data_IF_745137536075
#
_entry.id   IF_745137536075
#
_cell.length_a   1.000
_cell.length_b   1.000
_cell.length_c   1.000
_cell.angle_alpha   90.00
_cell.angle_beta   90.00
_cell.angle_gamma   90.00
#
_symmetry.space_group_name_H-M   'P 1'
#
loop_
_entity.id
_entity.type
_entity.pdbx_description
1 polymer ?
#
# COMPACT_ATOMS: atom_id res chain seq x y z
N UNK A 1 -50.74 41.65 -40.69
CA UNK A 1 -49.62 40.00 -40.59
C UNK A 1 -48.92 40.40 -39.44
N UNK A 2 -49.08 40.51 -37.95
CA UNK A 2 -48.32 40.99 -36.65
C UNK A 2 -47.48 39.59 -36.64
N UNK A 3 -45.99 40.32 -36.46
CA UNK A 3 -44.98 39.70 -36.20
C UNK A 3 -45.06 39.00 -35.13
N UNK A 4 -45.20 38.06 -34.31
CA UNK A 4 -45.23 37.90 -32.75
C UNK A 4 -43.53 38.25 -32.59
N UNK A 5 -43.27 38.58 -31.92
CA UNK A 5 -42.04 38.73 -31.40
C UNK A 5 -42.08 37.68 -29.99
N UNK A 6 -40.74 36.59 -31.05
CA UNK A 6 -40.39 35.71 -29.84
C UNK A 6 -40.26 36.38 -28.52
N UNK A 7 -40.49 36.11 -27.33
CA UNK A 7 -39.94 36.57 -26.13
C UNK A 7 -38.18 36.19 -25.81
N UNK A 8 -37.59 37.03 -25.61
CA UNK A 8 -36.31 37.10 -25.47
C UNK A 8 -36.03 36.47 -24.00
N UNK A 9 -35.44 35.35 -24.12
CA UNK A 9 -35.08 34.63 -23.49
C UNK A 9 -33.66 34.75 -23.21
N UNK A 10 -33.58 35.69 -22.06
CA UNK A 10 -32.25 36.03 -21.41
C UNK A 10 -31.59 34.51 -20.86
N UNK A 11 -30.47 34.68 -21.03
CA UNK A 11 -29.43 33.34 -20.45
C UNK A 11 -29.04 33.73 -19.26
N UNK A 12 -29.60 32.76 -18.41
CA UNK A 12 -28.82 32.47 -17.34
C UNK A 12 -27.46 31.87 -17.41
N UNK A 13 -26.65 32.89 -16.99
CA UNK A 13 -24.62 32.26 -16.68
C UNK A 13 -24.84 31.81 -15.42
N UNK A 14 -23.94 31.07 -15.37
CA UNK A 14 -23.70 30.40 -14.21
C UNK A 14 -21.75 30.20 -14.25
N UNK A 15 -21.22 31.00 -13.29
CA UNK A 15 -19.70 31.19 -13.44
C UNK A 15 -19.35 30.06 -12.24
N UNK A 16 -18.59 29.50 -12.93
CA UNK A 16 -17.78 27.95 -12.10
C UNK A 16 -16.43 28.02 -12.28
N UNK A 17 -15.87 27.28 -11.46
CA UNK A 17 -14.49 26.99 -11.38
C UNK A 17 -14.06 26.01 -12.65
N UNK A 18 -13.56 26.33 -13.61
CA UNK A 18 -12.70 25.52 -14.38
C UNK A 18 -11.61 24.48 -13.96
N UNK A 19 -12.21 23.09 -14.26
CA UNK A 19 -11.33 22.02 -14.05
C UNK A 19 -10.29 21.67 -15.12
N UNK A 20 -9.45 20.20 -14.45
CA UNK A 20 -9.38 19.36 -15.40
C UNK A 20 -10.02 18.41 -16.23
N UNK A 21 -9.03 17.79 -17.03
CA UNK A 21 -9.43 16.39 -17.74
C UNK A 21 -10.63 15.75 -15.93
N UNK A 22 -11.51 14.54 -17.01
CA UNK A 22 -11.84 13.88 -15.72
C UNK A 22 -11.43 12.79 -15.87
N UNK A 23 -12.19 11.64 -14.70
CA UNK A 23 -11.12 10.84 -14.62
C UNK A 23 -11.68 9.46 -15.23
N UNK A 24 -12.68 9.17 -15.70
CA UNK A 24 -12.46 8.63 -17.52
C UNK A 24 -11.33 8.77 -18.20
N UNK A 25 -10.90 9.98 -18.23
CA UNK A 25 -9.64 10.51 -19.43
C UNK A 25 -8.47 9.85 -18.78
N UNK A 26 -8.40 9.61 -17.42
CA UNK A 26 -7.52 9.27 -16.58
C UNK A 26 -7.47 7.59 -16.38
N UNK A 27 -8.59 7.22 -16.36
CA UNK A 27 -8.53 5.50 -17.02
C UNK A 27 -7.94 5.32 -17.91
N UNK A 28 -8.57 5.83 -18.89
CA UNK A 28 -8.06 5.07 -20.08
C UNK A 28 -6.63 6.04 -20.47
N UNK A 29 -5.76 6.41 -20.39
CA UNK A 29 -4.45 6.86 -20.38
C UNK A 29 -3.61 5.68 -19.71
N UNK A 30 -3.16 5.12 -20.77
CA UNK A 30 -1.80 3.94 -20.77
C UNK A 30 -0.64 4.83 -20.16
N UNK A 31 0.04 6.05 -19.87
CA UNK A 31 0.64 6.14 -18.96
C UNK A 31 0.49 7.14 -17.96
N UNK A 32 0.39 5.90 -17.06
CA UNK A 32 0.03 6.35 -15.87
C UNK A 32 1.06 6.62 -14.45
N UNK A 33 1.53 7.66 -13.58
CA UNK A 33 2.73 7.74 -13.02
C UNK A 33 1.87 7.95 -11.38
N UNK A 34 2.99 7.27 -10.56
CA UNK A 34 2.62 7.32 -8.98
C UNK A 34 0.90 7.01 -8.95
N UNK A 35 0.33 5.55 -9.43
CA UNK A 35 -0.63 4.79 -9.62
C UNK A 35 -1.44 4.70 -7.90
N UNK A 36 -0.69 4.35 -7.53
CA UNK A 36 -0.94 4.17 -6.08
C UNK A 36 -1.31 5.42 -5.52
N UNK A 37 -0.15 6.18 -5.53
CA UNK A 37 -1.19 7.74 -4.84
C UNK A 37 -2.32 8.53 -4.93
N UNK A 38 -2.47 8.17 -6.62
CA UNK A 38 -3.61 8.55 -7.33
C UNK A 38 -4.97 7.94 -7.12
N UNK A 39 -4.69 6.23 -7.01
CA UNK A 39 -5.88 5.21 -6.53
C UNK A 39 -6.30 5.72 -5.27
N UNK A 40 -5.13 6.06 -4.44
CA UNK A 40 -5.27 6.00 -2.95
C UNK A 40 -6.05 7.61 -2.26
N UNK A 41 -5.55 8.63 -3.27
CA UNK A 41 -6.09 10.30 -3.15
C UNK A 41 -7.94 10.11 -3.74
N UNK A 42 -7.95 9.48 -5.20
CA UNK A 42 -8.92 9.79 -5.92
C UNK A 42 -9.79 8.56 -4.72
N UNK A 43 -10.07 8.05 -4.18
CA UNK A 43 -10.83 7.25 -3.59
C UNK A 43 -11.29 7.74 -2.41
N UNK A 44 -10.20 8.57 -1.52
CA UNK A 44 -10.61 9.41 -0.84
C UNK A 44 -11.42 10.53 -0.56
N UNK A 45 -10.78 11.45 -2.08
CA UNK A 45 -11.98 12.95 -2.50
C UNK A 45 -13.03 12.01 -2.50
N UNK A 46 -13.17 10.81 -3.58
CA UNK A 46 -14.22 10.67 -3.84
C UNK A 46 -15.34 10.69 -2.58
N UNK A 47 -14.69 9.58 -1.66
CA UNK A 47 -15.73 9.57 -0.22
C UNK A 47 -16.06 10.40 0.44
N UNK A 48 -15.00 11.66 0.89
CA UNK A 48 -14.92 12.71 0.85
C UNK A 48 -15.97 14.18 -0.06
N UNK A 49 -16.13 13.67 -0.65
CA UNK A 49 -17.16 14.60 -1.87
C UNK A 49 -18.61 14.48 -1.51
N UNK A 50 -18.52 12.85 -1.73
CA UNK A 50 -20.59 11.99 -1.15
C UNK A 50 -20.40 12.32 0.01
N UNK A 51 -19.82 12.42 0.87
CA UNK A 51 -20.21 12.35 2.33
C UNK A 51 -20.77 13.45 2.32
N UNK A 52 -19.99 14.81 1.74
CA UNK A 52 -20.28 16.60 1.93
C UNK A 52 -21.57 16.43 1.21
N UNK A 53 -22.04 15.93 0.08
CA UNK A 53 -23.01 15.92 -1.03
C UNK A 53 -24.16 15.32 -0.32
N UNK A 54 -24.18 14.51 0.28
CA UNK A 54 -25.28 13.30 1.14
C UNK A 54 -25.28 14.05 2.87
N UNK A 55 -24.33 14.89 3.33
CA UNK A 55 -24.42 15.38 4.57
C UNK A 55 -25.54 16.52 4.21
N UNK A 56 -25.58 17.24 2.94
CA UNK A 56 -26.08 18.47 2.93
C UNK A 56 -27.49 17.83 2.50
N UNK A 57 -27.78 16.53 2.40
CA UNK A 57 -29.21 15.80 1.56
C UNK A 57 -29.35 15.81 0.13
N UNK A 58 -28.55 15.81 -0.63
CA UNK A 58 -28.09 15.90 -1.87
C UNK A 58 -28.01 14.73 -2.42
N UNK A 59 -28.89 14.33 -3.51
CA UNK A 59 -28.22 13.07 -4.23
C UNK A 59 -27.43 13.74 -5.64
N UNK A 60 -26.51 12.49 -6.07
CA UNK A 60 -26.62 13.16 -7.39
C UNK A 60 -26.74 12.27 -8.68
N UNK A 61 -27.51 10.97 -8.31
CA UNK A 61 -28.13 10.53 -9.50
C UNK A 61 -27.49 10.55 -10.73
N UNK A 62 -26.53 10.56 -11.19
CA UNK A 62 -25.70 10.35 -12.68
C UNK A 62 -24.42 10.62 -11.82
N UNK A 63 -23.49 10.02 -10.88
CA UNK A 63 -21.95 9.37 -10.22
C UNK A 63 -21.41 8.65 -11.35
N UNK A 64 -20.93 9.05 -12.34
CA UNK A 64 -19.84 8.48 -12.85
C UNK A 64 -18.06 8.84 -13.28
N UNK A 65 -17.45 8.32 -13.91
CA UNK A 65 -15.99 8.75 -13.83
C UNK A 65 -16.18 10.13 -14.60
N UNK A 66 -16.99 10.08 -16.22
CA UNK A 66 -17.01 10.99 -16.86
C UNK A 66 -17.31 12.94 -15.72
N UNK A 67 -18.17 12.66 -15.07
CA UNK A 67 -18.65 13.55 -13.84
C UNK A 67 -17.88 13.97 -12.59
N UNK A 68 -16.55 12.65 -12.75
CA UNK A 68 -15.50 13.47 -11.48
C UNK A 68 -14.12 13.69 -12.34
N UNK A 69 -14.14 14.72 -11.52
CA UNK A 69 -12.84 16.08 -12.64
C UNK A 69 -11.56 16.15 -11.90
N UNK A 70 -10.13 16.20 -12.33
CA UNK A 70 -9.02 16.79 -11.59
C UNK A 70 -9.31 18.43 -11.39
N UNK A 71 -8.79 18.54 -10.30
CA UNK A 71 -8.69 19.93 -9.89
C UNK A 71 -8.45 20.85 -11.11
N UNK A 72 -7.52 20.66 -11.93
CA UNK A 72 -6.80 21.51 -12.75
C UNK A 72 -6.46 20.38 -14.02
N UNK A 73 -5.77 20.96 -14.93
CA UNK A 73 -5.46 20.05 -16.14
C UNK A 73 -3.61 19.51 -15.67
N UNK A 74 -3.97 18.08 -16.55
CA UNK A 74 -3.08 17.35 -16.43
C UNK A 74 -2.61 16.86 -15.08
N UNK A 75 -4.12 16.05 -15.07
CA UNK A 75 -4.41 15.28 -13.57
C UNK A 75 -4.00 15.78 -12.32
N UNK A 76 -4.41 17.35 -12.23
CA UNK A 76 -3.72 17.59 -10.57
C UNK A 76 -5.29 17.15 -9.98
N UNK A 77 -4.77 16.66 -8.87
CA UNK A 77 -5.49 16.09 -7.59
C UNK A 77 -5.53 17.35 -6.45
N UNK A 78 -6.65 17.73 -5.58
CA UNK A 78 -7.88 16.76 -5.71
C UNK A 78 -8.73 16.36 -6.56
N UNK A 79 -9.83 15.59 -6.75
CA UNK A 79 -10.58 15.65 -7.21
C UNK A 79 -11.76 16.19 -7.01
N UNK A 80 -12.86 16.55 -8.08
CA UNK A 80 -14.06 16.89 -7.71
C UNK A 80 -15.21 16.72 -8.27
N UNK A 81 -16.16 15.90 -7.56
CA UNK A 81 -17.30 15.36 -8.08
C UNK A 81 -17.77 16.86 -8.73
N UNK A 82 -18.58 16.94 -10.35
CA UNK A 82 -19.01 17.17 -10.61
C UNK A 82 -20.32 16.96 -11.60
N UNK A 83 -21.23 18.04 -12.76
CA UNK A 83 -22.11 17.61 -13.35
C UNK A 83 -23.70 17.61 -12.53
N UNK A 84 -23.95 18.91 -11.43
CA UNK A 84 -25.29 18.61 -11.09
C UNK A 84 -26.49 18.57 -11.51
N UNK A 85 -26.43 18.56 -12.93
CA UNK A 85 -27.62 18.63 -13.91
C UNK A 85 -28.92 18.08 -13.16
N UNK A 86 -28.32 16.36 -13.04
CA UNK A 86 -29.54 15.28 -12.42
C UNK A 86 -29.74 15.42 -11.18
N UNK A 87 -29.28 16.05 -10.21
CA UNK A 87 -28.86 16.28 -8.70
C UNK A 87 -30.27 16.64 -8.05
N UNK A 88 -30.95 16.36 -7.14
CA UNK A 88 -32.09 16.74 -5.93
C UNK A 88 -31.60 17.04 -4.54
N UNK A 89 -32.30 17.51 -3.92
CA UNK A 89 -32.31 18.08 -2.27
C UNK A 89 -33.41 17.60 -1.96
N UNK A 90 -33.09 16.21 -1.13
CA UNK A 90 -34.09 15.53 -0.35
C UNK A 90 -34.43 16.45 0.60
N UNK A 91 -35.54 16.14 1.22
CA UNK A 91 -36.32 16.62 2.58
C UNK A 91 -36.43 15.42 3.30
N UNK A 92 -36.30 15.72 4.56
CA UNK A 92 -35.73 14.32 5.61
C UNK A 92 -36.95 13.16 6.03
N UNK A 93 -37.59 12.59 5.11
CA UNK A 93 -38.62 11.90 5.26
C UNK A 93 -38.94 11.28 3.91
N UNK A 94 -38.92 11.57 2.86
CA UNK A 94 -38.89 11.40 1.34
C UNK A 94 -37.92 10.56 0.29
N UNK A 95 -38.32 9.45 0.86
CA UNK A 95 -37.92 8.76 -1.10
C UNK A 95 -38.31 9.24 -1.44
N UNK A 96 -37.55 10.01 -2.91
CA UNK A 96 -37.94 10.67 -4.06
C UNK A 96 -38.83 9.61 -4.76
N UNK A 97 -40.39 9.79 -4.64
CA UNK A 97 -41.39 8.67 -5.00
C UNK A 97 -42.36 9.69 -5.27
N UNK A 98 -42.54 10.80 -5.39
CA UNK A 98 -43.09 11.92 -6.57
C UNK A 98 -42.16 12.09 -7.64
N UNK A 99 -42.93 11.52 -8.70
CA UNK A 99 -43.26 11.93 -10.22
C UNK A 99 -41.93 12.28 -10.73
N UNK A 100 -40.52 11.53 -11.64
CA UNK A 100 -39.99 11.97 -12.55
C UNK A 100 -39.12 10.68 -13.40
N UNK A 101 -39.02 10.50 -14.29
CA UNK A 101 -38.66 9.89 -15.34
C UNK A 101 -37.80 8.88 -14.77
N UNK A 102 -38.41 7.70 -14.90
CA UNK A 102 -37.48 6.02 -14.69
C UNK A 102 -36.30 6.41 -15.63
N UNK A 103 -35.35 5.68 -15.25
CA UNK A 103 -34.24 5.33 -15.99
C UNK A 103 -33.04 6.65 -16.79
N UNK A 104 -33.12 7.86 -15.96
CA UNK A 104 -32.25 8.81 -16.20
C UNK A 104 -30.92 8.35 -15.50
N UNK A 105 -29.62 8.73 -16.38
CA UNK A 105 -28.43 8.58 -16.26
C UNK A 105 -27.15 7.01 -17.21
N UNK A 106 -26.33 6.97 -16.44
CA UNK A 106 -25.38 6.20 -17.31
C UNK A 106 -25.38 4.30 -17.18
N UNK A 107 -26.31 3.80 -17.51
CA UNK A 107 -26.80 2.35 -17.18
C UNK A 107 -25.69 1.63 -16.53
N UNK A 108 -23.99 1.80 -16.85
CA UNK A 108 -22.92 0.99 -16.14
C UNK A 108 -22.85 1.36 -14.77
N UNK A 109 -23.10 2.19 -14.13
CA UNK A 109 -23.01 2.51 -12.73
C UNK A 109 -23.88 2.62 -12.22
N UNK A 110 -25.42 2.40 -12.46
CA UNK A 110 -26.40 2.82 -12.19
C UNK A 110 -26.93 1.78 -10.97
N UNK A 111 -27.57 1.73 -10.27
CA UNK A 111 -27.91 0.92 -9.44
C UNK A 111 -29.32 0.10 -9.47
N UNK A 112 -29.14 -1.10 -8.92
CA UNK A 112 -29.98 -2.46 -9.41
C UNK A 112 -31.44 -1.85 -8.98
N UNK A 113 -31.63 -0.93 -8.11
CA UNK A 113 -32.90 -0.63 -7.74
C UNK A 113 -33.38 0.12 -8.54
N UNK A 114 -32.33 1.02 -9.10
CA UNK A 114 -33.01 2.18 -9.76
C UNK A 114 -33.12 1.99 -11.36
N UNK A 115 -32.48 0.76 -11.56
CA UNK A 115 -32.48 0.66 -13.03
C UNK A 115 -33.90 -0.32 -13.02
N UNK A 116 -34.39 -0.99 -11.89
CA UNK A 116 -35.94 -1.66 -12.10
C UNK A 116 -37.14 -0.34 -11.26
N UNK A 117 -36.86 0.89 -11.79
CA UNK A 117 -37.97 1.73 -11.92
C UNK A 117 -37.76 2.38 -10.00
N UNK A 118 -37.70 2.07 -8.99
CA UNK A 118 -37.33 2.50 -7.87
C UNK A 118 -36.98 4.27 -7.46
N UNK A 119 -37.50 4.75 -6.70
CA UNK A 119 -37.03 5.58 -6.03
C UNK A 119 -35.45 6.08 -6.04
N UNK A 120 -34.97 6.79 -6.56
CA UNK A 120 -33.10 7.28 -6.17
C UNK A 120 -33.20 7.55 -4.65
N UNK A 121 -32.10 7.25 -4.00
CA UNK A 121 -31.51 7.68 -2.69
C UNK A 121 -30.57 7.73 -2.23
N UNK A 122 -29.57 8.39 -1.20
CA UNK A 122 -28.56 8.22 -1.24
C UNK A 122 -28.01 6.85 -1.45
N UNK A 123 -28.18 5.76 -1.32
CA UNK A 123 -27.95 4.44 -1.60
C UNK A 123 -27.33 4.19 -2.97
N UNK A 124 -28.43 4.81 -3.87
CA UNK A 124 -28.05 4.61 -5.26
C UNK A 124 -26.74 5.53 -5.41
N UNK A 125 -26.23 6.40 -5.13
CA UNK A 125 -24.59 7.16 -5.22
C UNK A 125 -23.77 6.25 -4.62
N UNK A 126 -24.01 5.72 -3.70
CA UNK A 126 -23.22 4.88 -2.70
C UNK A 126 -22.84 3.52 -3.45
N UNK A 127 -23.88 2.56 -4.12
CA UNK A 127 -23.24 1.96 -5.16
C UNK A 127 -22.59 2.31 -6.56
N UNK A 128 -22.92 3.26 -6.85
CA UNK A 128 -21.86 4.18 -7.91
C UNK A 128 -20.80 4.75 -7.64
N UNK A 129 -20.73 4.76 -6.72
CA UNK A 129 -19.33 4.94 -5.90
C UNK A 129 -18.40 3.95 -5.88
N UNK A 130 -19.13 2.66 -5.22
CA UNK A 130 -18.38 1.47 -5.15
C UNK A 130 -17.78 1.16 -6.38
N UNK A 131 -18.54 1.25 -7.60
CA UNK A 131 -18.18 0.48 -8.60
C UNK A 131 -16.86 1.70 -9.36
N UNK A 132 -17.10 2.71 -8.65
CA UNK A 132 -15.98 4.28 -9.39
C UNK A 132 -14.81 3.84 -8.92
N UNK A 133 -15.07 3.40 -7.54
CA UNK A 133 -13.71 2.98 -6.59
C UNK A 133 -13.15 2.00 -6.77
N UNK A 134 -13.65 0.55 -7.15
CA UNK A 134 -13.39 -0.58 -7.60
C UNK A 134 -12.44 -0.33 -9.35
N UNK A 135 -13.34 0.15 -10.13
CA UNK A 135 -12.11 0.66 -11.44
C UNK A 135 -11.29 1.40 -11.50
N UNK A 136 -11.38 2.27 -10.56
CA UNK A 136 -9.70 3.27 -10.50
C UNK A 136 -8.93 2.25 -9.20
N UNK A 137 -9.13 1.73 -8.62
CA UNK A 137 -7.82 0.73 -7.51
C UNK A 137 -8.02 -0.24 -8.44
N UNK A 138 -8.27 -1.24 -9.88
CA UNK A 138 -7.49 -1.92 -10.21
C UNK A 138 -7.44 -1.53 -11.72
N UNK A 139 -7.64 -0.32 -12.33
CA UNK A 139 -8.01 0.13 -13.79
C UNK A 139 -8.53 -0.87 -14.59
N UNK A 140 -9.70 -1.14 -14.35
CA UNK A 140 -10.31 -2.06 -14.93
C UNK A 140 -10.71 -1.45 -16.35
N UNK A 141 -10.14 -2.72 -17.55
CA UNK A 141 -10.31 -2.04 -18.66
C UNK A 141 -11.88 -1.60 -19.45
N UNK A 142 -11.76 -0.59 -20.32
CA UNK A 142 -13.27 -0.78 -20.96
C UNK A 142 -14.01 -1.93 -21.11
N UNK A 143 -13.32 -2.77 -21.67
CA UNK A 143 -13.93 -3.99 -22.46
C UNK A 143 -14.32 -4.94 -20.96
N UNK A 144 -13.89 -5.33 -20.48
CA UNK A 144 -14.24 -5.79 -19.22
C UNK A 144 -14.80 -5.38 -18.30
N UNK A 145 -15.11 -3.92 -18.29
CA UNK A 145 -15.62 -3.17 -16.95
C UNK A 145 -17.01 -3.57 -16.58
N UNK A 146 -17.83 -4.06 -18.54
CA UNK A 146 -19.44 -4.92 -17.56
C UNK A 146 -19.45 -5.99 -17.22
N UNK A 147 -18.64 -6.90 -17.79
CA UNK A 147 -18.99 -8.49 -17.03
C UNK A 147 -18.38 -7.99 -15.58
N UNK A 148 -17.58 -7.73 -15.34
CA UNK A 148 -16.70 -8.00 -14.06
C UNK A 148 -17.99 -7.00 -12.97
N UNK A 149 -18.12 -6.31 -13.49
CA UNK A 149 -19.25 -5.46 -12.80
C UNK A 149 -20.58 -6.47 -12.42
N UNK A 150 -21.10 -7.00 -13.33
CA UNK A 150 -22.14 -7.87 -13.16
C UNK A 150 -21.48 -9.05 -12.43
N UNK A 151 -20.27 -9.59 -12.38
CA UNK A 151 -19.62 -10.47 -11.55
C UNK A 151 -19.99 -10.19 -10.19
N UNK A 152 -19.59 -9.34 -9.84
CA UNK A 152 -19.22 -8.25 -8.60
C UNK A 152 -21.04 -8.84 -7.62
N UNK A 153 -21.48 -8.34 -8.56
CA UNK A 153 -22.98 -7.60 -7.93
C UNK A 153 -24.10 -8.62 -8.08
N UNK A 154 -23.98 -10.03 -9.16
CA UNK A 154 -25.17 -10.38 -9.54
C UNK A 154 -24.87 -12.04 -9.48
N UNK A 155 -23.16 -12.03 -9.56
CA UNK A 155 -22.22 -13.23 -9.18
C UNK A 155 -22.09 -13.44 -7.40
N UNK A 156 -22.24 -12.15 -6.96
CA UNK A 156 -21.60 -12.41 -5.97
C UNK A 156 -20.01 -12.55 -5.48
N UNK A 157 -19.30 -12.49 -6.04
CA UNK A 157 -17.76 -13.23 -6.59
C UNK A 157 -17.03 -12.06 -6.18
N UNK A 158 -16.96 -11.76 -4.62
CA UNK A 158 -16.01 -10.55 -3.96
C UNK A 158 -14.74 -11.28 -3.70
N UNK A 159 -13.92 -12.02 -4.66
CA UNK A 159 -12.76 -11.85 -5.13
C UNK A 159 -12.12 -11.57 -6.16
N UNK A 160 -12.95 -11.31 -7.02
CA UNK A 160 -12.66 -10.20 -7.90
C UNK A 160 -12.36 -8.90 -7.65
N UNK A 161 -12.47 -8.09 -6.37
CA UNK A 161 -11.76 -7.06 -5.70
C UNK A 161 -10.65 -7.37 -4.93
N UNK A 162 -9.47 -7.23 -5.46
CA UNK A 162 -7.84 -7.47 -4.62
C UNK A 162 -8.02 -6.43 -3.34
N UNK A 163 -7.36 -6.65 -2.72
CA UNK A 163 -6.80 -5.87 -1.82
C UNK A 163 -5.98 -4.83 -2.48
N UNK A 164 -5.94 -3.61 -2.06
CA UNK A 164 -5.10 -1.93 -2.69
C UNK A 164 -3.82 -2.44 -1.64
N UNK A 165 -2.78 -1.54 -2.32
CA UNK A 165 -1.60 -1.65 -1.22
C UNK A 165 -1.45 -0.36 -0.61
N UNK A 166 -1.88 0.75 -1.03
CA UNK A 166 -2.80 1.68 0.65
C UNK A 166 -3.87 1.98 0.76
N UNK A 167 -4.94 1.82 0.21
CA UNK A 167 -6.12 1.91 0.91
C UNK A 167 -6.56 0.23 1.70
N UNK A 168 -5.96 -0.14 2.93
CA UNK A 168 -6.55 -1.23 3.85
C UNK A 168 -7.89 -1.06 3.88
N UNK A 169 -8.64 -2.50 3.81
CA UNK A 169 -9.98 -2.42 3.57
C UNK A 169 -10.83 -2.18 2.50
N UNK A 170 -9.88 -2.24 1.06
CA UNK A 170 -10.74 -1.73 -0.20
C UNK A 170 -11.85 -2.37 -0.19
N UNK A 171 -11.38 -4.00 -0.55
CA UNK A 171 -12.43 -5.33 -0.77
C UNK A 171 -13.47 -5.18 -0.18
N UNK A 172 -13.73 -5.02 1.51
CA UNK A 172 -14.95 -4.81 2.67
C UNK A 172 -15.77 -3.54 1.69
N UNK A 173 -14.52 -2.31 1.49
CA UNK A 173 -15.59 -1.16 1.08
C UNK A 173 -15.95 -1.48 -0.12
N UNK A 174 -15.65 -1.59 -1.16
CA UNK A 174 -16.13 -2.34 -2.64
C UNK A 174 -17.57 -2.93 -2.35
N UNK A 175 -17.47 -4.46 -1.67
CA UNK A 175 -18.32 -5.18 -1.50
C UNK A 175 -19.41 -5.14 -0.75
N UNK A 176 -19.45 -4.15 -0.16
CA UNK A 176 -20.49 -3.46 1.04
C UNK A 176 -21.13 -2.34 0.49
N UNK A 177 -19.94 -1.50 -0.04
CA UNK A 177 -20.91 -0.40 -1.51
C UNK A 177 -21.89 -0.84 -2.54
N UNK A 178 -21.35 -2.13 -3.35
CA UNK A 178 -22.19 -2.32 -4.49
C UNK A 178 -23.30 -3.66 -3.83
N UNK A 179 -23.66 -3.80 -2.69
CA UNK A 179 -24.46 -4.70 -2.29
C UNK A 179 -26.11 -4.63 -3.20
N UNK A 180 -26.16 -5.56 -3.79
CA UNK A 180 -27.53 -5.74 -4.31
C UNK A 180 -28.65 -4.82 -3.77
N UNK A 181 -28.97 -5.42 -2.43
CA UNK A 181 -29.71 -4.83 -1.88
C UNK A 181 -29.89 -3.30 -0.85
N UNK A 182 -30.25 -2.44 -1.41
CA UNK A 182 -29.66 -1.27 -0.70
C UNK A 182 -29.64 -0.71 0.72
N UNK A 183 -30.08 -1.78 1.41
CA UNK A 183 -30.56 -1.61 2.76
C UNK A 183 -29.27 -2.06 3.37
N UNK A 184 -28.60 -3.25 2.74
CA UNK A 184 -27.68 -3.74 3.11
C UNK A 184 -26.11 -3.05 3.12
N UNK A 185 -26.18 -1.82 1.98
CA UNK A 185 -24.97 -1.39 1.93
C UNK A 185 -24.75 -0.59 3.09
N UNK A 186 -22.84 -0.49 2.85
CA UNK A 186 -22.38 0.09 4.22
C UNK A 186 -22.62 2.02 3.98
N UNK A 187 -22.83 2.47 5.37
CA UNK A 187 -22.89 3.67 5.25
C UNK A 187 -21.55 4.57 4.78
N UNK A 188 -21.80 5.93 4.48
CA UNK A 188 -20.31 6.80 4.24
C UNK A 188 -19.96 6.72 5.11
N UNK A 189 -20.49 7.05 6.70
CA UNK A 189 -19.60 7.19 7.88
C UNK A 189 -18.28 5.55 7.82
N UNK A 190 -18.77 4.70 7.64
CA UNK A 190 -17.96 3.35 7.34
C UNK A 190 -16.96 3.31 6.22
N UNK A 191 -17.36 3.77 5.30
CA UNK A 191 -16.79 4.25 4.04
C UNK A 191 -15.74 4.98 4.38
N UNK A 192 -15.93 6.19 5.10
CA UNK A 192 -14.99 7.56 5.50
C UNK A 192 -13.37 6.74 6.63
N UNK A 193 -13.97 5.94 7.57
CA UNK A 193 -13.09 5.15 8.09
C UNK A 193 -12.01 4.55 6.98
N UNK A 194 -12.64 3.61 6.37
CA UNK A 194 -11.57 3.23 5.18
C UNK A 194 -10.45 3.99 4.61
N UNK A 195 -11.45 5.17 4.26
CA UNK A 195 -10.70 5.77 3.11
C UNK A 195 -9.52 6.74 4.24
N UNK A 196 -9.80 6.82 5.12
CA UNK A 196 -9.11 7.02 6.59
C UNK A 196 -7.71 6.38 6.76
N UNK A 197 -8.13 5.17 6.66
CA UNK A 197 -7.09 3.99 7.32
C UNK A 197 -5.69 4.52 6.28
N UNK A 198 -4.97 4.82 6.79
CA UNK A 198 -3.23 4.89 6.64
C UNK A 198 -2.70 3.72 6.97
N UNK A 199 -3.17 2.22 6.66
CA UNK A 199 -3.15 1.03 7.08
C UNK A 199 -1.83 0.60 7.07
N UNK A 200 -1.54 -0.40 7.91
CA UNK A 200 -0.30 -1.22 8.01
C UNK A 200 -0.36 -2.13 6.52
N UNK A 201 0.74 -1.86 6.13
CA UNK A 201 1.03 -2.56 4.78
C UNK A 201 1.20 -3.85 4.79
N UNK A 202 0.40 -4.77 4.37
CA UNK A 202 1.01 -6.31 4.30
C UNK A 202 1.43 -6.77 2.97
N UNK A 203 2.52 -6.69 2.88
CA UNK A 203 3.40 -7.48 1.86
C UNK A 203 2.98 -9.20 1.67
N UNK A 204 2.57 -9.84 0.79
CA UNK A 204 1.89 -11.24 0.25
C UNK A 204 2.80 -11.57 -0.72
N UNK A 205 3.52 -11.03 -2.01
CA UNK A 205 4.34 -10.98 -2.85
C UNK A 205 5.84 -9.98 -2.61
N UNK A 206 7.11 -10.61 -3.94
CA UNK A 206 7.90 -9.64 -3.34
C UNK A 206 7.69 -8.93 -4.27
N UNK A 207 7.06 -8.17 -5.34
CA UNK A 207 6.72 -7.40 -6.27
C UNK A 207 5.75 -6.51 -4.91
N UNK A 208 5.00 -6.47 -4.43
CA UNK A 208 4.26 -6.16 -2.83
C UNK A 208 5.44 -5.40 -2.39
N UNK A 209 6.06 -6.00 -1.72
CA UNK A 209 7.39 -6.02 -1.21
C UNK A 209 8.06 -4.68 -1.45
N UNK A 210 8.64 -5.46 -3.09
CA UNK A 210 9.62 -3.81 -3.43
C UNK A 210 8.58 -2.66 -3.60
N UNK A 211 7.55 -3.04 -3.79
CA UNK A 211 6.26 -1.60 -4.30
C UNK A 211 6.31 -1.00 -2.79
N UNK A 212 6.09 -1.78 -1.76
CA UNK A 212 6.11 -1.12 -0.48
C UNK A 212 6.96 -0.02 0.19
N UNK A 213 8.30 -0.72 0.04
CA UNK A 213 9.48 -0.19 0.29
C UNK A 213 10.03 1.06 -0.66
N UNK A 214 9.35 1.53 -2.29
CA UNK A 214 9.00 3.15 -2.77
C UNK A 214 7.96 3.69 -2.00
N UNK A 215 7.51 3.48 -1.45
CA UNK A 215 6.37 4.27 -0.70
C UNK A 215 6.07 5.00 0.47
N UNK A 216 6.52 3.76 1.44
CA UNK A 216 6.65 3.92 3.26
C UNK A 216 7.23 5.03 3.09
N UNK A 217 6.13 5.73 4.55
CA UNK A 217 7.53 6.94 4.64
C UNK A 217 7.95 6.85 5.86
N UNK A 218 8.68 7.48 6.73
CA UNK A 218 9.19 7.43 7.87
C UNK A 218 8.24 7.11 8.85
N UNK A 219 8.63 6.35 9.53
CA UNK A 219 7.76 5.32 10.87
C UNK A 219 6.38 4.28 10.18
N UNK A 220 6.17 4.34 8.86
CA UNK A 220 5.57 3.70 8.39
C UNK A 220 5.92 1.68 9.11
N UNK A 221 4.85 0.82 8.70
CA UNK A 221 5.04 -0.47 9.00
C UNK A 221 4.72 -0.95 7.90
N UNK A 222 5.69 -2.39 7.63
CA UNK A 222 5.17 -3.43 6.54
C UNK A 222 5.36 -4.67 7.04
N UNK A 223 3.95 -5.38 7.57
CA UNK A 223 4.13 -6.51 7.71
C UNK A 223 4.27 -8.04 6.44
N UNK A 224 4.89 -8.62 6.69
CA UNK A 224 5.32 -9.96 5.72
C UNK A 224 5.04 -11.34 5.94
N UNK A 225 3.86 -11.91 5.09
CA UNK A 225 3.09 -12.79 5.12
C UNK A 225 4.23 -14.11 5.03
N UNK A 226 4.30 -14.47 3.89
CA UNK A 226 5.24 -15.22 3.39
C UNK A 226 5.47 -15.05 2.18
N UNK A 227 6.98 -14.07 1.88
CA UNK A 227 7.73 -13.20 0.93
C UNK A 227 8.79 -14.21 0.83
N UNK A 228 8.76 -15.13 -0.58
CA UNK A 228 10.01 -15.96 -1.40
C UNK A 228 10.48 -14.75 -2.59
N UNK A 229 11.36 -13.94 -1.85
CA UNK A 229 12.33 -13.07 -2.43
C UNK A 229 13.17 -13.63 -3.52
N UNK A 230 12.98 -14.91 -4.67
CA UNK A 230 13.59 -15.27 -5.76
C UNK A 230 14.40 -14.44 -6.43
N UNK A 231 15.64 -14.34 -5.77
CA UNK A 231 16.82 -13.31 -6.89
C UNK A 231 17.06 -13.71 -7.81
N UNK A 232 16.81 -12.84 -8.90
CA UNK A 232 17.49 -12.86 -10.48
C UNK A 232 18.33 -12.04 -10.20
N UNK A 233 20.16 -12.27 -10.27
CA UNK A 233 21.28 -11.89 -9.51
C UNK A 233 21.43 -10.55 -10.32
N UNK A 234 21.75 -9.15 -9.48
CA UNK A 234 22.92 -9.08 -9.22
C UNK A 234 22.61 -8.41 -7.80
N UNK A 235 22.98 -8.62 -6.52
CA UNK A 235 23.00 -7.57 -5.29
C UNK A 235 22.85 -7.98 -3.79
N UNK A 236 21.37 -7.72 -3.76
CA UNK A 236 21.12 -7.89 -2.22
C UNK A 236 19.75 -8.22 -2.65
N UNK A 237 18.93 -9.02 -1.45
CA UNK A 237 18.10 -9.61 -1.26
C UNK A 237 16.91 -8.71 -0.67
N UNK A 238 17.58 -8.31 0.48
CA UNK A 238 16.59 -6.82 1.02
C UNK A 238 17.71 -5.72 1.12
N UNK A 239 17.57 -4.60 1.26
CA UNK A 239 17.82 -2.96 1.43
C UNK A 239 17.28 -2.01 1.88
N UNK A 240 17.70 -1.38 2.76
CA UNK A 240 17.14 -0.92 4.01
C UNK A 240 17.93 0.18 3.76
N UNK A 241 17.38 1.18 3.19
CA UNK A 241 17.92 2.89 2.82
C UNK A 241 17.46 4.00 3.83
N UNK A 242 16.38 3.66 4.87
CA UNK A 242 15.71 4.70 5.70
C UNK A 242 15.82 4.58 7.10
N UNK A 243 16.05 4.92 8.11
CA UNK A 243 15.88 5.04 9.56
C UNK A 243 14.34 5.12 10.57
N UNK A 244 14.68 4.60 11.81
CA UNK A 244 13.40 4.15 11.97
C UNK A 244 12.28 3.11 11.55
N UNK A 245 12.82 2.11 10.81
CA UNK A 245 11.87 0.81 10.37
C UNK A 245 11.81 -0.07 11.09
N UNK A 246 10.91 -0.76 11.25
CA UNK A 246 10.50 -2.10 11.67
C UNK A 246 10.54 -3.26 10.87
N UNK A 247 11.73 -4.51 10.60
CA UNK A 247 10.83 -5.01 9.70
C UNK A 247 10.86 -6.34 10.77
N UNK A 248 9.47 -7.57 10.38
CA UNK A 248 9.69 -8.86 10.89
C UNK A 248 9.18 -9.88 10.55
N UNK A 249 9.74 -11.06 10.38
CA UNK A 249 8.81 -12.46 9.72
C UNK A 249 9.22 -12.64 8.57
N UNK A 250 10.63 -12.57 7.97
CA UNK A 250 11.14 -12.29 6.56
C UNK A 250 12.44 -13.27 6.60
N UNK A 251 11.59 -14.06 5.34
CA UNK A 251 12.45 -15.54 4.62
C UNK A 251 13.23 -14.73 3.57
N UNK A 252 14.76 -14.92 3.27
CA UNK A 252 15.57 -14.84 2.44
C UNK A 252 16.05 -16.26 2.07
N UNK A 253 15.61 -16.02 0.87
CA UNK A 253 16.78 -17.80 0.31
C UNK A 253 17.08 -16.72 -0.98
N UNK A 254 18.26 -17.47 -1.39
CA UNK A 254 19.29 -16.97 -2.56
C UNK A 254 19.82 -15.50 -2.41
N UNK A 255 20.78 -15.17 -3.43
CA UNK A 255 21.51 -14.12 -3.61
C UNK A 255 22.77 -13.81 -3.56
N UNK A 256 23.44 -12.57 -3.66
CA UNK A 256 24.42 -12.02 -3.12
C UNK A 256 24.90 -12.15 -1.78
N UNK A 257 23.55 -10.91 -1.28
CA UNK A 257 23.83 -10.78 0.34
C UNK A 257 22.28 -10.60 0.63
N UNK A 258 21.78 -11.12 1.41
CA UNK A 258 20.59 -11.35 2.07
C UNK A 258 20.17 -10.20 2.57
N UNK A 259 20.16 -9.54 3.60
CA UNK A 259 20.28 -8.00 3.98
C UNK A 259 21.36 -7.25 3.78
N UNK A 260 21.23 -6.04 2.99
CA UNK A 260 21.77 -4.73 3.57
C UNK A 260 21.06 -3.87 4.11
N UNK A 261 21.83 -3.41 5.06
CA UNK A 261 21.54 -2.38 6.18
C UNK A 261 22.75 -0.97 6.15
N UNK A 262 22.10 -0.34 5.24
CA UNK A 262 23.32 0.94 4.47
C UNK A 262 22.41 2.42 4.82
N UNK A 263 23.63 3.28 5.12
CA UNK A 263 23.49 4.32 5.53
C UNK A 263 21.73 4.89 6.03
N UNK A 264 21.76 3.88 7.71
CA UNK A 264 20.65 4.47 8.30
C UNK A 264 20.61 3.70 9.78
N UNK A 265 19.93 4.85 10.47
CA UNK A 265 19.54 4.37 11.92
C UNK A 265 18.90 3.97 12.78
N UNK A 266 18.39 3.59 13.57
CA UNK A 266 17.22 2.95 14.86
C UNK A 266 16.46 2.06 14.18
N UNK A 267 16.78 1.44 13.07
CA UNK A 267 15.88 0.36 12.70
C UNK A 267 15.82 -0.95 13.56
N UNK A 268 14.82 -1.90 13.57
CA UNK A 268 14.31 -2.91 14.07
C UNK A 268 14.11 -3.87 13.44
N UNK A 269 15.37 -4.96 13.28
CA UNK A 269 14.91 -6.34 12.27
C UNK A 269 14.64 -7.25 13.50
N UNK A 270 13.68 -8.19 13.50
CA UNK A 270 13.18 -9.29 14.14
C UNK A 270 12.88 -10.43 13.36
N UNK A 271 12.77 -11.98 14.01
CA UNK A 271 12.22 -13.05 13.22
C UNK A 271 12.60 -13.19 11.95
N UNK A 272 14.32 -13.51 11.81
CA UNK A 272 14.72 -13.84 10.40
C UNK A 272 14.96 -15.10 9.86
N UNK A 273 14.76 -15.22 8.48
CA UNK A 273 15.44 -16.40 8.12
C UNK A 273 16.13 -16.33 6.58
N UNK A 274 17.64 -16.53 6.93
CA UNK A 274 18.27 -16.55 5.54
C UNK A 274 18.90 -18.18 5.12
N UNK A 275 18.67 -17.69 3.68
CA UNK A 275 19.14 -19.52 3.18
C UNK A 275 19.59 -19.16 1.73
N UNK A 276 20.46 -20.25 1.96
CA UNK A 276 21.05 -20.62 0.41
C UNK A 276 22.00 -19.44 -0.56
N UNK A 277 22.52 -18.21 0.47
CA UNK A 277 23.12 -16.92 -0.20
C UNK A 277 24.30 -17.01 0.06
N UNK A 278 25.23 -15.94 -0.84
CA UNK A 278 26.15 -15.39 -1.01
C UNK A 278 26.79 -15.66 0.51
N UNK A 279 26.14 -14.29 1.10
CA UNK A 279 26.59 -13.50 2.43
C UNK A 279 25.15 -13.21 3.15
N UNK A 280 25.32 -13.43 4.49
CA UNK A 280 24.01 -12.75 5.54
C UNK A 280 23.58 -11.54 5.52
N UNK A 281 24.08 -11.17 6.51
CA UNK A 281 23.85 -9.46 6.99
C UNK A 281 24.48 -8.29 6.42
N UNK A 282 25.09 -7.26 5.62
CA UNK A 282 25.44 -6.36 5.80
C UNK A 282 24.81 -5.14 6.55
N UNK A 283 25.88 -4.17 7.59
CA UNK A 283 25.24 -3.67 8.49
C UNK A 283 26.28 -2.40 7.99
N UNK A 284 25.97 -1.43 7.31
CA UNK A 284 26.70 -0.01 7.47
C UNK A 284 25.93 1.55 8.12
N UNK A 285 25.04 1.03 9.14
CA UNK A 285 24.15 1.85 9.74
C UNK A 285 24.55 1.77 11.21
N UNK A 286 23.66 3.29 11.91
CA UNK A 286 24.12 3.34 13.71
C UNK A 286 22.68 2.85 14.12
N UNK A 287 23.06 2.32 15.62
CA UNK A 287 21.62 2.28 16.54
C UNK A 287 20.73 1.31 16.41
N UNK A 288 21.24 -0.04 15.04
CA UNK A 288 20.10 -1.04 14.50
C UNK A 288 20.01 -1.89 15.62
N UNK A 289 18.79 -2.53 15.82
CA UNK A 289 18.28 -3.80 16.91
C UNK A 289 18.28 -5.16 15.79
N UNK A 290 18.96 -6.19 15.57
CA UNK A 290 18.60 -7.26 14.98
C UNK A 290 18.43 -8.26 16.19
N UNK A 291 17.70 -9.18 15.84
CA UNK A 291 17.05 -10.26 16.60
C UNK A 291 15.96 -11.34 16.03
N UNK A 292 16.65 -12.25 16.68
CA UNK A 292 15.84 -13.77 16.73
C UNK A 292 16.10 -14.18 14.98
N UNK A 293 17.45 -14.36 14.09
CA UNK A 293 18.12 -14.53 12.63
C UNK A 293 18.41 -15.87 13.13
N UNK A 294 17.95 -16.71 12.01
CA UNK A 294 18.22 -18.11 11.46
C UNK A 294 18.58 -17.74 9.72
N UNK A 295 19.86 -18.08 10.34
CA UNK A 295 20.87 -18.28 8.74
C UNK A 295 21.20 -20.02 8.48
N UNK A 296 21.01 -19.83 7.31
CA UNK A 296 21.68 -21.86 6.50
C UNK A 296 22.18 -21.41 5.40
N UNK A 297 22.92 -22.74 5.25
CA UNK A 297 23.51 -22.73 3.47
C UNK A 297 24.28 -21.11 3.47
N UNK A 298 25.17 -19.96 3.79
CA UNK A 298 25.72 -19.15 3.64
C UNK A 298 27.10 -19.13 3.09
N UNK A 299 27.27 -18.74 2.42
CA UNK A 299 28.87 -19.35 1.30
C UNK A 299 29.92 -18.27 2.08
N UNK A 300 29.43 -17.13 1.97
CA UNK A 300 30.84 -16.46 2.29
C UNK A 300 30.97 -15.78 4.16
N UNK A 301 29.68 -14.77 4.49
CA UNK A 301 29.71 -14.82 6.00
C UNK A 301 28.28 -14.74 6.00
N UNK A 302 28.21 -14.89 7.58
CA UNK A 302 26.35 -14.62 8.11
C UNK A 302 26.38 -12.89 8.23
N UNK A 303 27.00 -12.20 9.04
CA UNK A 303 27.37 -10.98 9.02
C UNK A 303 28.59 -10.33 8.87
N UNK A 304 28.22 -9.09 8.55
CA UNK A 304 29.27 -8.20 8.06
C UNK A 304 28.86 -6.40 8.75
N UNK A 305 30.16 -6.12 9.66
CA UNK A 305 29.38 -4.89 10.01
C UNK A 305 30.91 -4.14 9.70
N UNK A 306 30.14 -2.66 8.97
CA UNK A 306 31.02 -1.80 8.61
C UNK A 306 32.14 -0.96 9.64
N UNK A 307 32.64 -0.05 9.24
CA UNK A 307 34.06 0.30 9.80
C UNK A 307 32.99 1.51 10.53
N UNK A 308 32.06 2.36 10.25
CA UNK A 308 31.76 3.46 10.28
C UNK A 308 29.40 3.38 11.55
N UNK A 309 29.57 2.28 11.75
CA UNK A 309 28.74 1.30 12.05
C UNK A 309 28.59 1.33 13.55
N UNK A 310 27.88 1.85 14.83
CA UNK A 310 28.11 1.89 16.01
C UNK A 310 26.63 1.90 16.28
N UNK A 311 27.00 1.40 17.49
CA UNK A 311 25.72 0.99 18.73
C UNK A 311 24.92 -0.19 18.26
N UNK A 312 25.61 -0.90 17.33
CA UNK A 312 24.08 -2.12 17.02
C UNK A 312 23.83 -3.09 17.99
N UNK A 313 22.96 -3.31 18.17
CA UNK A 313 22.58 -5.00 19.12
C UNK A 313 22.40 -5.55 17.87
N UNK A 314 22.61 -6.85 18.19
CA UNK A 314 22.47 -8.32 17.64
C UNK A 314 22.24 -9.43 18.80
N UNK A 315 21.01 -10.19 18.59
CA UNK A 315 21.12 -11.14 19.87
C UNK A 315 19.62 -12.19 18.91
N UNK A 316 19.98 -13.38 19.83
CA UNK A 316 19.58 -14.29 19.60
C UNK A 316 19.91 -15.09 17.92
N UNK A 317 20.87 -15.47 17.64
CA UNK A 317 21.25 -15.77 16.44
C UNK A 317 21.31 -17.38 16.32
N UNK A 318 20.64 -17.97 15.13
CA UNK A 318 21.05 -19.44 14.85
C UNK A 318 21.73 -19.64 13.84
N UNK A 319 22.42 -20.46 13.46
CA UNK A 319 23.39 -20.18 12.24
C UNK A 319 23.44 -22.21 12.15
N UNK A 320 23.63 -22.68 10.67
CA UNK A 320 23.97 -23.92 10.41
C UNK A 320 24.35 -23.24 8.56
N UNK A 321 25.51 -24.41 8.81
CA UNK A 321 26.53 -24.03 6.89
C UNK A 321 26.72 -22.44 6.94
N UNK A 322 27.27 -21.77 7.70
CA UNK A 322 27.05 -20.58 7.56
C UNK A 322 28.87 -20.12 7.45
N UNK A 323 29.74 -19.65 6.36
CA UNK A 323 31.06 -19.08 6.70
C UNK A 323 31.13 -17.96 7.61
N UNK A 324 32.28 -18.24 7.49
CA UNK A 324 33.02 -17.15 8.58
C UNK A 324 32.28 -15.95 8.76
N UNK A 325 31.93 -15.12 9.93
CA UNK A 325 31.69 -13.46 10.15
C UNK A 325 33.09 -12.58 9.79
N UNK A 326 32.59 -11.62 9.13
CA UNK A 326 33.87 -10.87 9.14
C UNK A 326 33.52 -9.49 9.38
N UNK A 327 34.31 -8.62 10.66
CA UNK A 327 34.50 -7.54 11.40
C UNK A 327 35.63 -6.48 10.84
N UNK A 328 35.03 -5.48 10.49
CA UNK A 328 36.24 -4.32 10.45
C UNK A 328 35.97 -2.85 11.22
N UNK A 329 37.55 -2.85 12.69
CA UNK A 329 37.80 -2.07 13.13
C UNK A 329 36.21 -1.88 14.84
N UNK A 330 37.13 -2.36 15.75
CA UNK A 330 36.60 -1.63 16.98
C UNK A 330 37.16 -2.62 18.05
N UNK A 331 37.23 -2.33 18.99
CA UNK A 331 37.64 -3.42 20.20
C UNK A 331 36.38 -4.16 20.47
N UNK A 332 36.46 -5.45 21.09
CA UNK A 332 35.31 -6.23 21.31
C UNK A 332 35.08 -5.72 22.61
N UNK A 333 33.52 -5.24 23.24
CA UNK A 333 33.20 -5.36 24.15
C UNK A 333 33.31 -7.03 24.68
N UNK A 334 33.69 -7.39 26.42
CA UNK A 334 33.18 -8.72 26.97
C UNK A 334 31.91 -9.50 26.69
N UNK A 335 32.28 -10.25 25.63
CA UNK A 335 31.00 -11.29 25.42
C UNK A 335 30.76 -12.15 26.86
N UNK A 336 29.27 -11.62 27.44
CA UNK A 336 28.61 -12.41 28.93
C UNK A 336 28.74 -13.93 28.72
N UNK A 337 29.69 -14.29 29.38
CA UNK A 337 29.73 -15.90 29.33
C UNK A 337 30.10 -16.86 28.29
N UNK A 338 31.44 -16.37 27.53
CA UNK A 338 31.81 -17.15 26.70
C UNK A 338 32.91 -17.72 27.17
N UNK A 339 32.57 -18.89 27.62
CA UNK A 339 33.39 -20.21 28.41
C UNK A 339 34.71 -20.03 27.08
N UNK A 340 35.88 -20.56 27.65
CA UNK A 340 37.02 -20.82 27.19
C UNK A 340 37.79 -20.64 25.98
N UNK A 341 38.47 -19.93 24.99
CA UNK A 341 38.69 -19.53 24.13
C UNK A 341 39.91 -20.82 23.32
N UNK A 342 39.59 -21.94 23.78
CA UNK A 342 40.22 -23.18 23.27
C UNK A 342 38.89 -24.27 22.73
N UNK A 343 37.74 -23.71 22.65
CA UNK A 343 36.59 -24.94 21.81
C UNK A 343 35.70 -24.80 21.43
N UNK A 344 35.59 -23.19 21.15
CA UNK A 344 34.19 -22.61 20.19
C UNK A 344 34.80 -22.34 18.62
N UNK A 345 34.69 -22.94 17.67
CA UNK A 345 34.97 -22.94 16.24
C UNK A 345 34.00 -22.11 15.54
N UNK A 346 33.77 -20.46 15.35
CA UNK A 346 33.25 -20.14 15.05
C UNK A 346 33.38 -18.54 14.93
N UNK A 347 34.27 -17.81 15.77
CA UNK A 347 34.19 -16.29 16.11
C UNK A 347 35.99 -16.12 15.89
N UNK A 348 36.26 -16.13 14.69
CA UNK A 348 37.76 -15.27 14.65
C UNK A 348 37.70 -13.53 14.17
N UNK A 349 38.10 -12.84 14.98
CA UNK A 349 37.93 -11.68 14.46
C UNK A 349 39.52 -11.47 13.67
N UNK A 350 39.05 -10.96 12.60
CA UNK A 350 40.01 -10.68 11.25
C UNK A 350 40.10 -9.01 11.52
N UNK A 351 41.24 -9.21 12.33
CA UNK A 351 42.03 -8.00 12.60
C UNK A 351 42.80 -7.43 11.49
N UNK A 352 42.84 -7.18 10.39
CA UNK A 352 43.36 -7.14 9.28
C UNK A 352 42.61 -5.34 8.65
N UNK A 353 43.66 -4.15 9.47
CA UNK A 353 44.06 -2.74 8.79
C UNK A 353 45.35 -2.76 9.46
N UNK A 354 45.94 -2.60 9.42
CA UNK A 354 47.58 -1.78 9.50
C UNK A 354 47.28 0.12 8.97
N UNK A 355 45.89 0.18 9.78
CA UNK A 355 45.87 1.87 9.58
C UNK A 355 45.63 2.40 11.00
N UNK A 356 46.38 3.47 11.59
CA UNK A 356 46.22 3.59 12.49
C UNK A 356 44.67 4.93 12.48
N UNK A 357 43.90 4.19 12.56
CA UNK A 357 42.75 5.57 13.25
C UNK A 357 41.80 4.80 14.17
N UNK A 358 41.62 5.00 15.68
CA UNK A 358 40.66 4.97 17.00
C UNK A 358 39.27 4.92 16.60
N UNK A 359 38.69 3.71 15.86
CA UNK A 359 37.05 3.66 16.00
C UNK A 359 37.36 3.02 16.86
N UNK A 360 36.19 3.27 17.78
CA UNK A 360 35.48 2.87 19.15
C UNK A 360 34.13 2.17 18.69
N UNK A 361 34.45 1.40 18.12
CA UNK A 361 33.16 0.59 17.22
C UNK A 361 31.70 -0.15 18.53
N UNK A 362 31.30 0.53 19.47
CA UNK A 362 30.65 0.11 20.39
C UNK A 362 29.29 -1.21 20.52
N UNK A 363 29.45 -1.63 19.05
CA UNK A 363 28.25 -3.04 18.48
C UNK A 363 28.54 -3.72 19.56
N UNK A 364 26.71 -3.95 19.82
CA UNK A 364 26.79 -5.59 21.29
C UNK A 364 26.41 -6.88 20.44
N UNK A 365 26.81 -8.02 20.38
CA UNK A 365 26.38 -9.01 20.24
C UNK A 365 25.99 -10.15 20.84
N UNK A 366 25.25 -10.64 21.14
CA UNK A 366 24.34 -11.56 22.14
C UNK A 366 23.70 -12.65 21.17
N UNK A 367 24.62 -13.60 21.48
CA UNK A 367 24.67 -15.24 21.32
C UNK A 367 23.64 -16.11 21.66
N UNK A 368 22.86 -16.82 21.40
CA UNK A 368 21.80 -17.55 21.80
C UNK A 368 22.57 -19.28 21.41
N UNK A 369 23.17 -19.94 22.20
CA UNK A 369 23.80 -21.10 21.81
C UNK A 369 23.23 -21.49 20.84
N UNK A 370 24.14 -21.68 19.82
CA UNK A 370 24.06 -22.36 18.34
C UNK A 370 24.43 -23.90 18.38
N UNK A 371 24.20 -24.54 17.91
CA UNK A 371 24.06 -25.96 17.67
C UNK A 371 25.03 -25.86 16.11
N UNK A 372 25.65 -26.08 16.36
CA UNK A 372 27.13 -26.58 15.14
C UNK A 372 27.37 -27.34 14.87
N UNK A 373 26.85 -28.83 13.28
CA UNK A 373 27.66 -29.35 13.16
C UNK A 373 28.56 -28.94 11.34
N UNK A 374 29.46 -29.50 12.08
CA UNK A 374 31.03 -29.49 10.99
C UNK A 374 30.23 -30.72 10.23
N UNK A 375 30.82 -30.47 8.72
CA UNK A 375 30.69 -31.72 7.89
C UNK A 375 32.19 -31.42 7.13
N UNK A 376 33.11 -32.38 7.29
CA UNK A 376 34.39 -32.30 6.82
C UNK A 376 34.78 -31.62 5.06
#
# INVERSE_FOLDING_TARGET
MRLQMMPQIEPICIQMQICGENLRKWLNNDDKKDILFYQSTITKNLISGLKYQHDNNVIHRDLKPENVMFSKPGYKIPIKIGDFGLSRKIHSEESVTGGLTTGVGSPTYMAPEVRNGSSYSQQADLYSLGLIIWEAVQLIKPHDRLRLFERLVIGQEQSLVVEHLKLTGVRRLVAGLTKRNPVERISLNVAWDVGQSEGEMTARSTMEFQLYLKTVKTGGTIYLVEVIANSIRKGFGIKLNGSRNVVKNVNVMGGWTCISVSSVKNNTLEEFTLSNAGHGILIKGSNNKINKVAMENIVNYGIRIDVMSDKNKISNLTMSNVGRPRFWGGQAGQLPGALDPSGAPGFTLDNNNNNNNNNNNNTIIELSVAKYVEHP
#
